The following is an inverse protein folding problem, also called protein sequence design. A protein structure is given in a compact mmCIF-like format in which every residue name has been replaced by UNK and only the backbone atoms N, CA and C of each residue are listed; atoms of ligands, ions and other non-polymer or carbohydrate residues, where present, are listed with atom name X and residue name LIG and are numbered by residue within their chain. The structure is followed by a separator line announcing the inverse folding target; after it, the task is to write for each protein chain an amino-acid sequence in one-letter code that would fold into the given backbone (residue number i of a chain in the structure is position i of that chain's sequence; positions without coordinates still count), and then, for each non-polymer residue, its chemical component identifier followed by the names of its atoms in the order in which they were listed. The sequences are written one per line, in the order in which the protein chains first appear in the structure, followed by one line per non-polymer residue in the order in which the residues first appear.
data_IF_454736883366
#
_entry.id   IF_454736883366
#
_cell.length_a   1.000
_cell.length_b   1.000
_cell.length_c   1.000
_cell.angle_alpha   90.00
_cell.angle_beta   90.00
_cell.angle_gamma   90.00
#
_symmetry.space_group_name_H-M   'P 1'
#
loop_
_entity.id
_entity.type
_entity.pdbx_description
1 polymer ?
#
# COMPACT_ATOMS: atom_id res chain seq x y z
N UNK A 1 -2.74 -43.43 -1.66
CA UNK A 1 -3.28 -43.17 -0.77
C UNK A 1 -3.00 -41.66 -0.43
N UNK A 2 -2.24 -41.06 -1.00
CA UNK A 2 -2.42 -39.44 -0.23
C UNK A 2 -3.23 -38.78 -1.51
N UNK A 3 -3.15 -39.19 -2.82
CA UNK A 3 -4.09 -38.37 -3.47
C UNK A 3 -5.48 -38.54 -3.31
N UNK A 4 -6.34 -39.09 -2.82
CA UNK A 4 -7.33 -39.42 -2.16
C UNK A 4 -7.56 -38.69 -0.86
N UNK A 5 -6.95 -38.64 -0.11
CA UNK A 5 -6.70 -38.02 0.99
C UNK A 5 -6.96 -36.05 0.64
N UNK A 6 -6.21 -35.74 -0.66
CA UNK A 6 -6.09 -34.57 -0.98
C UNK A 6 -7.32 -34.24 -1.61
N UNK A 7 -7.80 -35.17 -2.51
CA UNK A 7 -9.67 -34.86 -3.08
C UNK A 7 -10.90 -34.69 -2.00
N UNK A 8 -10.57 -35.45 -0.78
CA UNK A 8 -11.64 -35.63 0.41
C UNK A 8 -11.44 -34.20 1.36
N UNK A 9 -10.59 -33.17 1.01
CA UNK A 9 -10.08 -32.13 1.62
C UNK A 9 -10.33 -30.75 1.00
N UNK A 10 -10.23 -31.00 -0.70
CA UNK A 10 -10.67 -29.85 -1.48
C UNK A 10 -12.16 -29.45 -0.94
N UNK A 11 -13.52 -30.25 -0.54
CA UNK A 11 -14.47 -29.20 -0.30
C UNK A 11 -14.55 -28.45 1.23
N UNK A 12 -13.66 -29.05 1.43
CA UNK A 12 -13.32 -27.80 3.27
C UNK A 12 -12.67 -26.48 2.88
N UNK A 13 -12.05 -25.81 1.53
CA UNK A 13 -11.43 -24.58 1.39
C UNK A 13 -12.97 -23.83 0.78
N UNK A 14 -13.81 -24.68 0.22
CA UNK A 14 -14.88 -24.36 -0.63
C UNK A 14 -16.23 -23.77 0.11
N UNK A 15 -16.48 -24.45 1.94
CA UNK A 15 -17.11 -23.81 2.47
C UNK A 15 -16.76 -22.51 3.47
N UNK A 16 -15.69 -22.05 3.16
CA UNK A 16 -15.45 -20.69 3.90
C UNK A 16 -16.16 -19.48 3.50
N UNK A 17 -16.93 -19.49 2.30
CA UNK A 17 -17.50 -17.98 2.16
C UNK A 17 -18.89 -18.79 1.51
N UNK A 18 -19.75 -18.63 2.81
CA UNK A 18 -21.28 -18.42 2.69
C UNK A 18 -21.61 -17.02 2.30
N UNK A 19 -21.61 -17.42 0.80
CA UNK A 19 -22.19 -16.21 -0.17
C UNK A 19 -23.73 -15.95 -0.15
N UNK A 20 -24.10 -14.92 0.64
CA UNK A 20 -25.86 -15.21 0.85
C UNK A 20 -26.48 -15.20 -0.87
N UNK A 21 -27.20 -16.18 -0.99
CA UNK A 21 -27.91 -15.90 -2.73
C UNK A 21 -28.87 -14.63 -1.98
N UNK A 22 -28.24 -13.33 -3.06
CA UNK A 22 -29.03 -12.37 -3.34
C UNK A 22 -30.02 -12.92 -3.82
N UNK A 23 -31.23 -12.94 -3.98
CA UNK A 23 -32.66 -12.97 -4.33
C UNK A 23 -33.12 -11.77 -3.67
N UNK A 24 -32.63 -10.80 -3.75
CA UNK A 24 -33.24 -9.13 -3.82
C UNK A 24 -33.41 -8.58 -5.01
N UNK A 25 -34.45 -9.31 -5.89
CA UNK A 25 -34.63 -8.70 -6.63
C UNK A 25 -35.60 -7.33 -6.46
N UNK A 26 -35.17 -6.07 -6.80
CA UNK A 26 -35.64 -4.81 -6.61
C UNK A 26 -37.45 -5.52 -6.94
N UNK A 27 -38.17 -5.16 -5.31
CA UNK A 27 -39.58 -5.32 -5.57
C UNK A 27 -40.17 -4.82 -6.55
N UNK A 28 -41.51 -5.45 -7.30
CA UNK A 28 -42.18 -4.22 -7.92
C UNK A 28 -42.68 -2.79 -7.54
N UNK A 29 -42.67 -2.90 -6.47
CA UNK A 29 -43.28 -1.62 -5.35
C UNK A 29 -42.15 -0.82 -5.43
N UNK A 30 -41.00 -1.21 -4.95
CA UNK A 30 -39.37 -0.19 -5.15
C UNK A 30 -38.72 0.39 -6.78
N UNK A 31 -39.51 -0.59 -7.66
CA UNK A 31 -38.91 -0.42 -9.11
C UNK A 31 -39.54 1.06 -9.35
N UNK A 32 -41.06 1.48 -8.84
CA UNK A 32 -41.70 2.90 -9.10
C UNK A 32 -41.74 3.42 -7.91
N UNK A 33 -40.98 3.40 -6.89
CA UNK A 33 -40.64 4.47 -5.68
C UNK A 33 -40.06 5.26 -5.75
N UNK A 34 -40.34 6.13 -5.06
CA UNK A 34 -40.40 8.03 -5.74
C UNK A 34 -38.98 7.36 -4.76
N UNK A 35 -37.89 8.26 -5.23
CA UNK A 35 -36.42 7.99 -4.35
C UNK A 35 -36.56 9.04 -2.93
N UNK A 36 -35.93 8.84 -2.44
CA UNK A 36 -35.82 9.52 -0.94
C UNK A 36 -35.34 10.58 -1.08
N UNK A 37 -35.88 11.35 -0.47
CA UNK A 37 -35.47 13.24 -0.15
C UNK A 37 -33.78 13.14 -0.18
N UNK A 38 -33.40 14.16 -0.96
CA UNK A 38 -32.23 14.42 -0.73
C UNK A 38 -31.82 15.19 0.48
N UNK A 39 -30.64 14.56 1.06
CA UNK A 39 -30.47 15.91 2.04
C UNK A 39 -29.15 16.57 1.66
N UNK A 40 -29.00 17.92 1.77
CA UNK A 40 -27.76 18.79 1.52
C UNK A 40 -26.80 18.92 2.13
N UNK A 41 -25.72 18.58 1.13
CA UNK A 41 -24.10 17.66 2.18
C UNK A 41 -23.84 18.72 2.94
N UNK A 42 -23.85 19.59 3.08
CA UNK A 42 -23.48 20.89 4.49
C UNK A 42 -23.93 20.56 5.61
N UNK A 43 -24.93 20.06 5.49
CA UNK A 43 -26.00 19.47 6.75
C UNK A 43 -25.81 17.88 6.84
N UNK A 44 -25.45 17.13 6.27
CA UNK A 44 -24.27 15.48 6.19
C UNK A 44 -23.25 15.49 6.70
N UNK A 45 -22.14 16.32 5.88
CA UNK A 45 -21.25 16.98 6.24
C UNK A 45 -21.00 17.43 7.49
N UNK A 46 -19.93 16.86 8.28
CA UNK A 46 -19.19 18.08 9.07
C UNK A 46 -18.39 18.93 8.20
N UNK A 47 -18.21 20.27 9.36
CA UNK A 47 -17.62 21.04 9.23
C UNK A 47 -16.72 21.07 8.40
N UNK A 48 -16.43 21.92 6.90
CA UNK A 48 -15.54 22.06 5.63
C UNK A 48 -14.23 21.95 6.45
N UNK A 49 -13.16 21.34 6.32
CA UNK A 49 -11.82 21.49 6.50
C UNK A 49 -11.50 22.19 5.32
N UNK A 50 -10.88 23.53 5.95
CA UNK A 50 -10.43 24.61 4.79
C UNK A 50 -8.93 23.86 4.08
N UNK A 51 -9.00 24.05 3.03
CA UNK A 51 -8.41 23.35 1.50
C UNK A 51 -7.25 23.53 2.22
N UNK A 52 -6.73 24.81 2.77
CA UNK A 52 -5.26 25.43 3.12
C UNK A 52 -4.41 24.42 4.56
N UNK A 53 -5.14 24.39 5.32
CA UNK A 53 -4.79 23.63 6.40
C UNK A 53 -4.22 22.00 5.79
N UNK A 54 -5.21 21.56 5.65
CA UNK A 54 -4.79 20.22 4.66
C UNK A 54 -4.12 20.50 3.81
N UNK A 55 -3.59 21.04 3.44
CA UNK A 55 -2.49 21.04 2.22
C UNK A 55 -1.09 21.37 2.65
N UNK A 56 -1.21 22.46 3.78
CA UNK A 56 -0.12 22.89 4.45
C UNK A 56 0.41 21.48 5.31
N UNK A 57 -0.83 20.88 5.53
CA UNK A 57 -0.27 19.34 6.69
C UNK A 57 0.37 18.70 5.82
N UNK A 58 0.08 18.53 4.15
CA UNK A 58 0.77 17.43 3.17
C UNK A 58 2.34 17.85 3.20
N UNK A 59 2.18 19.49 2.97
CA UNK A 59 3.28 19.92 2.72
C UNK A 59 4.63 19.21 3.57
N UNK A 60 4.60 19.93 4.89
CA UNK A 60 5.16 19.24 5.93
C UNK A 60 5.85 17.90 5.86
N UNK A 61 4.43 17.08 5.75
CA UNK A 61 4.95 15.46 5.71
C UNK A 61 5.57 15.30 4.84
N UNK A 62 5.08 15.66 3.21
CA UNK A 62 6.47 15.55 2.47
C UNK A 62 7.62 16.29 2.49
N UNK A 63 7.69 17.18 3.20
CA UNK A 63 9.41 18.16 3.27
C UNK A 63 10.40 16.98 4.74
N UNK A 64 9.38 16.72 5.11
CA UNK A 64 9.93 15.72 6.69
C UNK A 64 10.64 14.63 5.80
N UNK A 65 9.54 13.60 4.73
CA UNK A 65 10.37 12.50 4.53
C UNK A 65 11.39 12.84 3.05
N UNK A 66 11.31 13.61 2.64
CA UNK A 66 12.73 14.22 1.31
C UNK A 66 13.40 14.23 2.62
N UNK A 67 13.51 14.96 3.63
CA UNK A 67 14.88 15.43 4.07
C UNK A 67 15.22 14.05 4.98
N UNK A 68 14.88 13.21 5.25
CA UNK A 68 14.99 11.25 5.82
C UNK A 68 15.68 10.92 4.46
N UNK A 69 15.02 10.82 3.84
CA UNK A 69 15.45 10.32 2.27
C UNK A 69 16.84 10.64 2.04
N UNK A 70 17.16 12.30 1.90
CA UNK A 70 18.40 12.71 1.74
C UNK A 70 19.39 12.39 2.73
N UNK A 71 19.22 12.49 4.36
CA UNK A 71 20.25 11.95 4.82
C UNK A 71 20.57 10.47 4.85
N UNK A 72 19.59 9.45 4.66
CA UNK A 72 19.81 8.20 4.37
C UNK A 72 20.62 7.94 3.09
N UNK A 73 20.46 8.81 1.62
CA UNK A 73 21.11 8.38 0.89
C UNK A 73 22.91 9.23 1.05
N UNK A 74 22.84 10.44 1.72
CA UNK A 74 24.70 10.85 2.08
C UNK A 74 25.01 9.91 3.08
N UNK A 75 23.97 8.61 3.94
CA UNK A 75 25.17 7.74 4.66
C UNK A 75 25.42 7.02 3.64
N UNK A 76 24.08 6.36 2.79
CA UNK A 76 24.66 5.64 1.59
C UNK A 76 25.60 5.70 0.67
N UNK A 77 25.87 6.97 0.64
CA UNK A 77 26.95 7.30 -0.60
C UNK A 77 28.13 7.23 0.47
N UNK A 78 28.75 7.10 1.63
CA UNK A 78 30.05 7.54 2.09
C UNK A 78 30.86 5.97 2.09
N UNK A 79 31.95 5.56 1.38
CA UNK A 79 32.58 4.26 1.35
C UNK A 79 32.47 3.74 2.57
N UNK A 80 32.26 2.16 2.37
CA UNK A 80 32.55 1.43 3.11
C UNK A 80 33.63 0.84 3.99
N UNK A 81 34.80 1.24 2.99
CA UNK A 81 36.00 1.18 3.16
C UNK A 81 36.80 2.00 2.40
N UNK A 82 37.58 2.63 3.69
CA UNK A 82 38.40 4.12 3.45
C UNK A 82 39.77 3.79 2.22
N UNK A 83 40.15 5.08 1.85
CA UNK A 83 41.06 4.95 1.07
C UNK A 83 42.37 3.91 1.16
N UNK A 84 43.20 3.96 2.59
CA UNK A 84 44.00 3.36 2.86
C UNK A 84 43.56 2.13 2.87
N UNK A 85 43.10 1.46 3.12
CA UNK A 85 42.12 -0.07 2.97
C UNK A 85 42.00 -0.47 1.79
N UNK A 86 41.29 0.72 0.77
CA UNK A 86 41.03 0.31 -0.45
C UNK A 86 42.76 -0.13 -0.90
N UNK A 87 43.69 0.75 -0.52
CA UNK A 87 44.81 0.54 -1.39
C UNK A 87 45.83 -0.07 -0.75
N UNK A 88 45.07 -0.93 0.04
CA UNK A 88 45.92 -2.43 0.57
C UNK A 88 45.00 -3.64 0.29
N UNK A 89 43.60 -3.70 -0.63
CA UNK A 89 43.04 -4.27 -0.93
C UNK A 89 43.32 -4.93 -2.59
N UNK A 90 43.57 -3.12 -2.98
CA UNK A 90 44.42 -3.52 -4.33
C UNK A 90 45.79 -3.70 -4.71
N UNK A 91 46.43 -4.25 -3.24
CA UNK A 91 48.07 -4.50 -3.89
C UNK A 91 48.30 -5.97 -3.64
N UNK A 92 46.92 -6.59 -2.70
CA UNK A 92 47.21 -8.21 -2.54
C UNK A 92 45.77 -8.77 -3.16
N UNK A 93 44.80 -8.14 -4.04
CA UNK A 93 43.99 -8.73 -4.36
C UNK A 93 44.00 -8.91 -6.05
N UNK A 94 44.17 -9.64 -7.23
CA UNK A 94 44.27 -9.39 -8.36
C UNK A 94 43.04 -8.65 -8.97
N UNK A 95 43.04 -7.47 -9.42
CA UNK A 95 41.29 -7.16 -10.06
C UNK A 95 41.16 -7.98 -11.38
N UNK A 96 40.06 -8.51 -11.47
CA UNK A 96 39.78 -9.14 -12.94
C UNK A 96 39.38 -7.67 -13.71
N UNK A 97 40.40 -8.14 -15.24
CA UNK A 97 40.31 -6.57 -15.96
C UNK A 97 38.74 -6.85 -16.40
N UNK A 98 37.92 -5.19 -16.44
CA UNK A 98 36.99 -4.79 -17.11
C UNK A 98 37.04 -4.56 -18.30
N UNK A 99 36.48 -5.14 -19.06
CA UNK A 99 35.89 -5.14 -20.32
C UNK A 99 34.33 -3.72 -20.24
#
# INVERSE_FOLDING_TARGET
MKLRLVICLLPAFAACTQVPELNDKVSSQLKNANYPQLVPLDQALGPSIAPEEQAQKVTQQLEARRDSLKQRAAALQKPVVDAADRDRLDETVPRPASD
#
